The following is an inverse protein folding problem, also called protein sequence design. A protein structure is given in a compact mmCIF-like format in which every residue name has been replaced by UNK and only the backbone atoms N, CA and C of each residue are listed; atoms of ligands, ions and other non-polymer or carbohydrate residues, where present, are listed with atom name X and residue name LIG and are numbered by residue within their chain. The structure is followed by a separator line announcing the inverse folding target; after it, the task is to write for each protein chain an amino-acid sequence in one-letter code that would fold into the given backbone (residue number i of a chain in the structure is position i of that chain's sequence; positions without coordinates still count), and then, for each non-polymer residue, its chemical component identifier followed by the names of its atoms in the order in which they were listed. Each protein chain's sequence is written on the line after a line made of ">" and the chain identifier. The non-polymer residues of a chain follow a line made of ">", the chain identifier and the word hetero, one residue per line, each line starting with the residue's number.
data_IF_027956850221
#
_entry.id   IF_027956850221
#
_cell.length_a   1.000
_cell.length_b   1.000
_cell.length_c   1.000
_cell.angle_alpha   90.00
_cell.angle_beta   90.00
_cell.angle_gamma   90.00
#
_symmetry.space_group_name_H-M   'P 1'
#
loop_
_entity.id
_entity.type
_entity.pdbx_description
1 polymer ?
#
# COMPACT_ATOMS: atom_id res chain seq x y z
N UNK A 1 -19.54 -58.42 -15.98
CA UNK A 1 -18.89 -58.20 -14.70
C UNK A 1 -17.71 -57.68 -14.69
N UNK A 2 -17.01 -56.08 -14.33
CA UNK A 2 -16.06 -55.26 -14.35
C UNK A 2 -15.14 -56.07 -13.38
N UNK A 3 -13.73 -56.50 -13.67
CA UNK A 3 -12.68 -56.18 -13.05
C UNK A 3 -12.46 -55.72 -11.83
N UNK A 4 -12.20 -55.87 -10.65
CA UNK A 4 -12.23 -55.06 -9.37
C UNK A 4 -11.02 -54.65 -9.86
N UNK A 5 -9.68 -54.50 -10.40
CA UNK A 5 -8.88 -54.04 -10.86
C UNK A 5 -9.09 -52.74 -11.75
N UNK A 6 -10.26 -52.49 -12.22
CA UNK A 6 -10.60 -51.35 -13.05
C UNK A 6 -11.08 -50.30 -12.24
N UNK A 7 -12.13 -50.49 -11.48
CA UNK A 7 -12.34 -49.83 -10.21
C UNK A 7 -11.21 -49.05 -9.30
N UNK A 8 -10.75 -49.79 -8.97
CA UNK A 8 -9.38 -49.24 -8.42
C UNK A 8 -8.61 -48.53 -9.01
N UNK A 9 -7.92 -48.73 -10.28
CA UNK A 9 -7.34 -47.44 -11.09
C UNK A 9 -8.49 -46.80 -11.41
N UNK A 10 -9.76 -46.64 -11.43
CA UNK A 10 -10.53 -45.07 -11.90
C UNK A 10 -10.12 -44.43 -10.59
N UNK A 11 -10.12 -45.38 -9.31
CA UNK A 11 -10.54 -44.01 -8.30
C UNK A 11 -8.93 -43.23 -8.00
N UNK A 12 -7.87 -44.04 -8.16
CA UNK A 12 -6.31 -44.03 -8.28
C UNK A 12 -6.24 -42.46 -9.19
N UNK A 13 -7.02 -42.83 -10.67
CA UNK A 13 -6.88 -41.22 -11.29
C UNK A 13 -8.13 -39.99 -11.15
N UNK A 14 -8.59 -40.67 -10.26
CA UNK A 14 -9.73 -39.59 -9.74
C UNK A 14 -9.12 -38.45 -8.65
N UNK A 15 -8.36 -39.68 -7.78
CA UNK A 15 -7.59 -39.15 -6.09
C UNK A 15 -6.55 -37.77 -6.99
N UNK A 16 -5.64 -38.51 -8.26
CA UNK A 16 -4.65 -37.73 -8.44
C UNK A 16 -4.93 -36.60 -9.57
N UNK A 17 -5.98 -36.60 -10.01
CA UNK A 17 -6.39 -35.19 -10.68
C UNK A 17 -7.10 -34.18 -9.69
N UNK A 18 -7.57 -34.74 -8.74
CA UNK A 18 -8.96 -33.90 -8.12
C UNK A 18 -7.22 -33.17 -7.08
N UNK A 19 -6.32 -33.84 -6.69
CA UNK A 19 -4.84 -33.31 -6.05
C UNK A 19 -4.31 -31.99 -7.09
N UNK A 20 -4.52 -32.61 -8.40
CA UNK A 20 -3.35 -31.49 -9.00
C UNK A 20 -4.32 -30.29 -9.14
N UNK A 21 -5.72 -30.32 -9.44
CA UNK A 21 -6.62 -29.47 -9.08
C UNK A 21 -6.42 -28.24 -8.21
N UNK A 22 -6.30 -28.65 -7.07
CA UNK A 22 -6.35 -28.44 -5.49
C UNK A 22 -4.93 -27.77 -5.93
N UNK A 23 -3.73 -28.14 -5.80
CA UNK A 23 -2.35 -27.37 -5.87
C UNK A 23 -2.45 -26.18 -6.87
N UNK A 24 -3.18 -26.65 -7.92
CA UNK A 24 -3.53 -25.11 -9.13
C UNK A 24 -3.86 -24.57 -8.25
N UNK A 25 -5.28 -24.41 -7.65
CA UNK A 25 -6.39 -23.18 -6.97
C UNK A 25 -5.39 -22.37 -6.19
N UNK A 26 -4.48 -23.67 -5.38
CA UNK A 26 -3.68 -22.86 -3.97
C UNK A 26 -2.86 -22.12 -4.19
N UNK A 27 -1.79 -22.46 -5.62
CA UNK A 27 -0.73 -21.74 -6.19
C UNK A 27 -1.56 -20.23 -6.69
N UNK A 28 -3.01 -20.23 -7.55
CA UNK A 28 -3.44 -19.62 -7.75
C UNK A 28 -4.06 -18.21 -7.07
N UNK A 29 -4.15 -18.73 -5.44
CA UNK A 29 -4.79 -17.82 -4.41
C UNK A 29 -3.68 -17.18 -3.97
N UNK A 30 -2.71 -17.72 -3.89
CA UNK A 30 -1.04 -17.02 -3.23
C UNK A 30 -0.42 -16.23 -4.03
N UNK A 31 -0.51 -16.37 -5.84
CA UNK A 31 -0.23 -15.59 -6.38
C UNK A 31 -0.78 -14.00 -6.65
N UNK A 32 -2.58 -14.88 -6.04
CA UNK A 32 -3.07 -13.62 -6.07
C UNK A 32 -2.79 -12.58 -4.56
N UNK A 33 -2.43 -13.21 -3.52
CA UNK A 33 -2.02 -12.10 -2.41
C UNK A 33 -0.43 -11.53 -2.59
N UNK A 34 0.54 -11.95 -3.53
CA UNK A 34 1.41 -11.73 -3.81
C UNK A 34 1.63 -10.50 -4.50
N UNK A 35 0.53 -10.18 -5.39
CA UNK A 35 0.27 -9.68 -6.58
C UNK A 35 -0.29 -8.16 -5.79
N UNK A 36 -1.04 -8.25 -4.89
CA UNK A 36 -1.49 -7.21 -4.21
C UNK A 36 -0.28 -6.42 -3.35
N UNK A 37 0.94 -7.04 -2.53
CA UNK A 37 1.99 -7.07 -2.22
C UNK A 37 2.65 -5.97 -2.84
N UNK A 38 2.80 -6.57 -4.64
CA UNK A 38 3.74 -6.02 -5.67
C UNK A 38 2.81 -4.85 -6.03
N UNK A 39 1.58 -4.50 -5.67
CA UNK A 39 1.16 -3.84 -6.28
C UNK A 39 1.00 -2.21 -4.98
N UNK A 40 1.20 -2.58 -3.53
CA UNK A 40 1.55 -1.96 -3.00
C UNK A 40 2.98 -1.48 -3.18
N UNK A 41 3.71 -2.18 -3.18
CA UNK A 41 5.03 -1.73 -3.59
C UNK A 41 5.25 -0.73 -4.51
N UNK A 42 4.46 -0.59 -6.08
CA UNK A 42 4.83 -0.02 -7.00
C UNK A 42 3.83 1.25 -6.49
N UNK A 43 2.90 1.66 -5.86
CA UNK A 43 2.22 2.65 -5.29
C UNK A 43 3.13 3.17 -4.47
N UNK A 44 3.82 2.66 -3.25
CA UNK A 44 5.09 3.03 -3.00
C UNK A 44 6.41 3.38 -3.87
N UNK A 45 6.65 2.75 -4.53
CA UNK A 45 7.78 3.31 -5.54
C UNK A 45 7.27 4.81 -6.52
N UNK A 46 5.49 4.22 -6.84
CA UNK A 46 5.21 6.09 -7.67
C UNK A 46 5.24 7.19 -6.94
N UNK A 47 4.87 6.53 -5.55
CA UNK A 47 4.91 8.03 -4.79
C UNK A 47 5.53 8.65 -4.67
N UNK A 48 6.77 7.47 -4.31
CA UNK A 48 8.04 8.50 -4.14
C UNK A 48 8.80 9.05 -5.35
N UNK A 49 8.31 8.60 -6.32
CA UNK A 49 8.86 8.97 -7.89
C UNK A 49 8.35 10.28 -7.85
N UNK A 50 6.56 10.54 -7.37
CA UNK A 50 5.88 11.58 -7.84
C UNK A 50 7.02 12.70 -6.97
N UNK A 51 7.13 12.44 -5.84
CA UNK A 51 7.08 13.68 -4.85
C UNK A 51 8.43 14.61 -4.86
N UNK A 52 8.08 16.00 -5.25
CA UNK A 52 9.33 16.82 -5.82
C UNK A 52 10.85 16.81 -4.96
N UNK A 53 11.25 16.82 -5.11
CA UNK A 53 12.81 16.83 -4.37
C UNK A 53 12.90 18.12 -4.05
N UNK A 54 12.34 19.03 -3.75
CA UNK A 54 12.72 20.58 -2.91
C UNK A 54 12.51 20.55 -1.53
N UNK A 55 13.27 20.40 -0.72
CA UNK A 55 13.65 20.80 0.82
C UNK A 55 12.51 21.70 1.22
N UNK A 56 11.36 21.44 1.40
CA UNK A 56 10.14 22.90 1.69
C UNK A 56 9.62 22.45 3.16
N UNK A 57 9.21 23.21 3.98
CA UNK A 57 8.64 23.07 5.44
C UNK A 57 7.33 21.92 5.19
N UNK A 58 7.58 20.59 5.93
CA UNK A 58 6.18 19.81 5.60
C UNK A 58 4.99 20.52 7.20
N UNK A 59 5.54 21.01 7.52
CA UNK A 59 4.53 22.03 8.50
C UNK A 59 4.03 23.26 8.07
N UNK A 60 3.12 23.95 7.88
CA UNK A 60 2.20 25.41 7.65
C UNK A 60 1.75 25.55 8.36
N UNK A 61 2.30 27.04 9.08
CA UNK A 61 0.48 27.93 10.25
C UNK A 61 0.04 28.82 9.11
N UNK A 62 -1.50 28.24 8.53
CA UNK A 62 -2.47 28.82 7.64
C UNK A 62 -3.11 29.65 9.27
N UNK A 63 -3.11 31.16 8.88
CA UNK A 63 -4.38 31.25 9.75
C UNK A 63 -4.74 31.59 8.86
N UNK A 64 -6.40 31.79 8.50
CA UNK A 64 -7.37 31.68 8.39
C UNK A 64 -7.81 33.77 7.90
N UNK A 65 -7.58 33.68 6.64
CA UNK A 65 -7.98 35.60 6.04
C UNK A 65 -9.37 36.25 6.49
N UNK A 66 -10.15 35.60 6.83
CA UNK A 66 -11.32 35.85 7.42
C UNK A 66 -11.07 36.52 9.42
N UNK A 67 -11.07 36.42 9.96
CA UNK A 67 -10.37 36.74 11.29
C UNK A 67 -9.00 36.71 11.81
N UNK A 68 -8.83 37.69 12.99
CA UNK A 68 -7.35 37.38 14.04
C UNK A 68 -6.94 36.83 14.36
N UNK A 69 -5.93 36.49 14.65
CA UNK A 69 -5.39 35.15 15.52
C UNK A 69 -6.38 35.07 16.86
N UNK A 70 -6.13 36.05 16.97
CA UNK A 70 -7.13 36.22 18.72
C UNK A 70 -8.20 35.89 18.84
N UNK A 71 -8.99 36.36 17.57
CA UNK A 71 -10.84 35.76 17.37
C UNK A 71 -10.68 34.79 17.08
N UNK A 72 -10.12 33.99 16.27
CA UNK A 72 -10.17 32.44 16.05
C UNK A 72 -10.14 32.07 16.91
N UNK A 73 -8.94 31.98 18.33
CA UNK A 73 -9.08 31.18 19.18
C UNK A 73 -10.20 31.37 20.27
N UNK A 74 -10.63 32.58 20.04
CA UNK A 74 -11.64 32.89 20.80
C UNK A 74 -13.26 32.54 20.73
N UNK A 75 -13.34 32.16 19.76
CA UNK A 75 -14.91 31.96 18.84
C UNK A 75 -15.15 30.64 18.82
N UNK A 76 -13.71 29.68 18.25
CA UNK A 76 -14.07 28.06 17.80
C UNK A 76 -13.52 27.34 19.17
N UNK A 77 -13.02 28.15 19.77
CA UNK A 77 -11.72 27.22 21.16
C UNK A 77 -10.87 26.06 20.47
N UNK A 78 -10.14 26.53 19.33
CA UNK A 78 -9.28 25.95 18.95
C UNK A 78 -8.08 26.22 19.72
N UNK A 79 -7.01 24.75 19.76
CA UNK A 79 -6.05 24.77 19.91
C UNK A 79 -5.00 25.15 19.23
N UNK A 80 -3.60 25.83 19.32
CA UNK A 80 -2.45 26.25 18.37
C UNK A 80 -1.93 24.99 17.36
N UNK A 81 -2.86 23.75 18.21
CA UNK A 81 -2.48 22.55 17.25
C UNK A 81 -3.35 22.41 16.08
N UNK A 82 -4.24 23.10 16.36
CA UNK A 82 -5.50 23.21 15.22
C UNK A 82 -5.23 23.87 14.06
N UNK A 83 -4.20 24.90 14.35
CA UNK A 83 -3.59 25.83 13.03
C UNK A 83 -2.40 25.32 11.74
N UNK A 84 -1.96 23.88 13.07
CA UNK A 84 -1.20 23.54 11.76
C UNK A 84 -1.40 22.84 10.76
N UNK A 85 -1.25 22.75 9.91
CA UNK A 85 -1.50 22.18 8.87
C UNK A 85 -0.31 21.65 7.91
N UNK A 86 -0.18 20.00 8.25
CA UNK A 86 0.82 19.00 7.33
C UNK A 86 0.47 18.81 5.87
N UNK A 87 1.64 19.30 5.73
CA UNK A 87 1.38 19.47 3.78
C UNK A 87 2.34 18.37 3.32
N UNK A 88 2.37 17.59 1.89
CA UNK A 88 3.47 16.19 1.90
C UNK A 88 4.49 17.75 1.28
N UNK A 89 5.29 17.80 1.52
CA UNK A 89 6.40 18.71 1.13
C UNK A 89 8.02 17.73 0.20
N UNK A 90 8.36 18.23 -0.13
CA UNK A 90 9.62 17.49 -1.16
C UNK A 90 10.38 16.62 -0.36
N UNK A 91 10.97 15.30 -0.98
CA UNK A 91 11.72 15.03 -0.11
C UNK A 91 12.95 15.52 -0.93
N UNK A 92 14.17 15.52 -0.50
CA UNK A 92 15.39 15.30 -0.66
C UNK A 92 15.96 14.28 -1.57
N UNK A 93 16.84 14.46 -2.64
CA UNK A 93 17.31 13.54 -3.14
C UNK A 93 18.08 12.45 -2.17
N UNK A 94 18.79 12.39 -1.45
CA UNK A 94 19.43 11.87 -0.71
C UNK A 94 18.72 10.52 -0.03
N UNK A 95 17.95 11.68 0.78
CA UNK A 95 16.66 10.92 1.50
C UNK A 95 15.88 9.88 0.58
N UNK A 96 15.34 10.15 -0.86
CA UNK A 96 14.45 9.34 -1.60
C UNK A 96 15.63 8.25 -2.05
N UNK A 97 17.07 8.15 -2.55
CA UNK A 97 17.47 7.30 -2.52
C UNK A 97 17.51 6.62 -1.39
N UNK A 98 17.81 7.02 -0.13
CA UNK A 98 17.53 5.81 1.01
C UNK A 98 16.78 4.77 1.42
N UNK A 99 15.62 5.58 1.01
CA UNK A 99 14.23 5.10 1.17
C UNK A 99 14.13 4.25 -0.01
N UNK A 100 14.82 4.14 -0.84
CA UNK A 100 14.61 3.35 -2.32
C UNK A 100 15.60 2.06 -2.05
N UNK A 101 17.11 2.17 -1.51
CA UNK A 101 17.60 1.24 -1.41
C UNK A 101 17.07 0.15 0.49
N UNK A 102 16.90 0.99 1.14
CA UNK A 102 16.45 0.56 2.18
C UNK A 102 15.18 0.08 2.86
N UNK A 103 14.48 0.46 2.09
CA UNK A 103 12.88 -0.14 2.11
C UNK A 103 12.51 -0.62 0.85
N UNK A 104 12.48 -0.09 -0.10
CA UNK A 104 11.95 -0.39 -1.56
C UNK A 104 12.42 -2.03 -2.02
N UNK A 105 14.25 -1.64 -2.30
CA UNK A 105 15.13 -2.92 -2.63
C UNK A 105 14.62 -3.86 -1.81
N UNK A 106 14.52 -4.07 -0.10
CA UNK A 106 14.54 -5.02 0.60
C UNK A 106 13.10 -5.74 0.26
N UNK A 107 12.17 -4.92 0.22
CA UNK A 107 10.35 -5.50 0.13
C UNK A 107 10.81 -5.92 -1.36
N UNK A 108 10.76 -5.68 -2.20
CA UNK A 108 11.26 -6.31 -3.93
C UNK A 108 11.92 -7.41 -3.53
N UNK A 109 12.90 -8.04 -3.28
CA UNK A 109 14.14 -8.70 -2.87
C UNK A 109 12.82 -9.90 -2.03
N UNK A 110 12.58 -9.41 -0.78
CA UNK A 110 11.78 -10.31 -0.58
C UNK A 110 10.06 -11.03 -1.21
N UNK A 111 9.37 -9.74 -1.88
CA UNK A 111 8.34 -10.68 -3.04
C UNK A 111 9.13 -11.00 -3.90
N UNK A 112 10.52 -11.42 -4.77
CA UNK A 112 11.54 -12.18 -5.30
C UNK A 112 11.08 -13.45 -4.93
N UNK A 113 11.91 -13.01 -3.19
CA UNK A 113 12.34 -14.91 -2.89
C UNK A 113 11.25 -15.82 -2.54
N UNK A 114 10.00 -14.66 -1.90
CA UNK A 114 8.91 -15.51 -1.55
C UNK A 114 8.11 -16.14 -3.21
N UNK A 115 7.61 -15.15 -4.27
CA UNK A 115 7.21 -15.93 -5.12
C UNK A 115 7.85 -17.02 -5.69
N UNK A 116 8.91 -17.34 -5.74
CA UNK A 116 9.74 -18.35 -6.14
C UNK A 116 10.42 -19.56 -5.30
N UNK A 117 10.52 -19.19 -4.02
CA UNK A 117 11.11 -20.14 -3.18
C UNK A 117 8.99 -20.83 -2.73
N UNK A 118 7.73 -19.74 -2.45
CA UNK A 118 6.71 -19.56 -2.46
C UNK A 118 5.90 -21.16 -3.32
N UNK A 119 5.99 -20.53 -4.87
CA UNK A 119 5.32 -21.64 -5.95
C UNK A 119 6.35 -22.89 -5.95
N UNK A 120 7.59 -23.17 -5.54
CA UNK A 120 8.52 -24.54 -5.48
C UNK A 120 8.24 -24.74 -4.75
N UNK A 121 7.63 -24.62 -3.19
CA UNK A 121 7.32 -25.67 -1.66
C UNK A 121 5.86 -26.22 -2.00
N UNK A 122 4.99 -24.73 -2.50
CA UNK A 122 3.65 -25.53 -3.20
C UNK A 122 3.74 -26.49 -3.77
N UNK A 123 4.71 -26.69 -4.77
CA UNK A 123 4.57 -27.61 -5.92
C UNK A 123 5.12 -29.31 -5.08
N UNK A 124 6.29 -29.23 -4.22
CA UNK A 124 6.17 -30.17 -3.55
C UNK A 124 6.02 -30.83 -2.33
N UNK A 125 5.20 -30.13 -1.66
CA UNK A 125 4.22 -30.10 -1.11
C UNK A 125 2.89 -31.31 -1.11
N UNK A 126 2.95 -32.72 -0.42
CA UNK A 126 2.00 -33.47 -0.91
C UNK A 126 0.72 -33.56 0.29
N UNK A 127 0.62 -32.73 1.09
CA UNK A 127 -0.38 -32.90 2.21
C UNK A 127 -1.23 -31.38 1.77
N UNK A 128 -2.54 -31.36 1.89
CA UNK A 128 -3.44 -29.62 1.57
C UNK A 128 -3.32 -29.41 3.30
N UNK A 129 -3.27 -29.77 4.10
CA UNK A 129 -3.09 -29.22 5.45
C UNK A 129 -2.06 -28.56 5.43
N UNK A 130 -0.34 -29.03 5.26
CA UNK A 130 0.97 -28.54 4.96
C UNK A 130 0.58 -27.55 3.84
N UNK A 131 0.25 -27.40 2.99
CA UNK A 131 -0.10 -26.47 1.97
C UNK A 131 -0.31 -25.31 2.48
N UNK A 132 -1.65 -25.00 3.31
CA UNK A 132 -2.54 -24.11 3.72
C UNK A 132 -1.67 -23.67 5.10
N UNK A 133 -0.73 -24.76 5.88
CA UNK A 133 -0.43 -23.79 6.74
C UNK A 133 0.97 -22.90 5.95
N UNK A 134 1.76 -23.94 5.55
CA UNK A 134 2.82 -23.24 4.43
C UNK A 134 2.23 -21.81 3.35
N UNK A 135 1.42 -21.97 3.18
CA UNK A 135 0.48 -20.87 2.81
C UNK A 135 0.00 -19.45 3.55
N UNK A 136 -0.11 -19.55 4.61
CA UNK A 136 -0.55 -18.48 5.72
C UNK A 136 0.85 -18.12 6.44
N UNK A 137 1.58 -19.24 6.68
CA UNK A 137 3.31 -18.76 6.72
C UNK A 137 4.03 -17.68 6.07
N UNK A 138 3.73 -17.56 4.84
CA UNK A 138 4.47 -17.30 3.54
C UNK A 138 3.56 -16.15 3.42
N UNK A 139 2.34 -15.80 3.40
CA UNK A 139 1.88 -14.47 4.08
C UNK A 139 1.79 -13.26 5.04
N UNK A 140 2.03 -14.08 6.13
CA UNK A 140 2.77 -13.44 7.61
C UNK A 140 3.82 -12.64 7.20
N UNK A 141 4.78 -13.80 6.50
CA UNK A 141 5.87 -12.59 6.23
C UNK A 141 5.44 -11.55 4.99
N UNK A 142 4.72 -11.36 4.41
CA UNK A 142 4.64 -10.60 4.03
C UNK A 142 4.26 -8.91 4.57
N UNK A 143 3.07 -9.59 5.72
CA UNK A 143 2.73 -8.90 6.56
C UNK A 143 3.55 -7.78 7.48
N UNK A 144 5.01 -8.69 7.31
CA UNK A 144 5.79 -8.18 8.31
C UNK A 144 6.64 -6.86 8.73
N UNK A 145 6.50 -6.54 7.23
CA UNK A 145 7.26 -4.86 7.40
C UNK A 145 6.11 -4.29 7.80
N UNK A 146 4.94 -4.30 7.48
CA UNK A 146 3.50 -3.39 7.69
C UNK A 146 3.14 -3.22 9.39
N UNK A 147 3.53 -4.79 9.90
CA UNK A 147 3.54 -4.84 11.71
C UNK A 147 4.55 -3.80 12.22
N UNK A 148 5.91 -4.43 11.66
CA UNK A 148 7.06 -3.56 12.32
C UNK A 148 6.78 -2.20 12.36
N UNK A 149 6.22 -1.32 10.82
CA UNK A 149 6.32 0.37 10.77
C UNK A 149 5.19 0.48 12.10
N UNK A 150 3.68 -0.48 11.93
CA UNK A 150 2.51 -0.04 12.72
C UNK A 150 2.69 0.14 14.07
N UNK A 151 4.08 -0.63 14.80
CA UNK A 151 4.41 -1.22 16.02
C UNK A 151 5.98 0.52 16.24
N UNK A 152 6.56 0.37 15.14
CA UNK A 152 7.39 1.61 15.64
C UNK A 152 7.34 2.77 15.05
N UNK A 153 5.93 3.11 14.61
CA UNK A 153 5.42 4.43 14.55
C UNK A 153 4.84 5.01 16.08
N UNK A 154 5.23 5.66 16.18
CA UNK A 154 4.75 6.62 17.44
C UNK A 154 3.38 6.71 17.84
N UNK A 155 2.51 7.23 18.82
CA UNK A 155 1.44 7.88 18.51
C UNK A 155 1.21 9.07 17.70
N UNK A 156 2.38 10.01 17.81
CA UNK A 156 2.52 11.31 17.30
C UNK A 156 2.82 11.43 15.31
N UNK A 157 3.34 10.27 15.41
CA UNK A 157 3.81 9.87 13.76
C UNK A 157 2.18 9.83 13.24
N UNK A 158 1.27 8.60 14.01
CA UNK A 158 -0.06 8.67 13.43
C UNK A 158 -0.88 9.54 13.22
N UNK A 159 -0.99 10.39 14.29
CA UNK A 159 -1.47 12.10 14.68
C UNK A 159 -1.35 12.49 13.32
N UNK A 160 0.08 12.61 12.87
CA UNK A 160 0.42 13.39 11.71
C UNK A 160 0.30 13.03 10.32
N UNK A 161 0.02 11.40 10.50
CA UNK A 161 0.13 11.16 9.42
C UNK A 161 -2.01 11.31 9.11
N UNK A 162 -2.28 11.12 9.93
CA UNK A 162 -4.06 11.00 9.70
C UNK A 162 -4.49 12.61 9.55
N UNK A 163 -3.35 13.63 9.44
CA UNK A 163 -3.88 15.39 8.90
C UNK A 163 -3.05 15.62 8.00
N UNK A 164 -2.20 14.93 7.75
CA UNK A 164 -2.19 15.35 6.49
C UNK A 164 -2.60 15.76 5.23
N UNK A 165 -2.96 16.59 4.49
CA UNK A 165 -3.61 17.07 3.11
C UNK A 165 -3.08 15.85 1.90
N UNK A 166 -4.00 15.27 1.92
CA UNK A 166 -3.78 14.73 0.67
C UNK A 166 -3.27 15.44 -0.47
N UNK A 167 -2.07 14.65 -1.09
CA UNK A 167 -1.22 15.27 -2.36
C UNK A 167 -2.28 14.91 -3.63
N UNK A 168 -2.54 16.34 -4.49
CA UNK A 168 -3.38 16.48 -5.30
C UNK A 168 -2.46 15.48 -6.30
N UNK A 169 -3.81 14.86 -6.40
CA UNK A 169 -2.79 13.64 -7.32
C UNK A 169 -3.33 13.87 -9.14
N UNK A 170 -3.68 14.93 -8.96
CA UNK A 170 -4.47 15.34 -10.55
C UNK A 170 -3.81 16.98 -10.38
N UNK A 171 -3.36 17.84 -11.79
CA UNK A 171 -3.38 18.86 -11.77
C UNK A 171 -4.61 19.30 -11.71
N UNK A 172 -5.04 19.94 -10.61
CA UNK A 172 -6.54 20.58 -10.38
C UNK A 172 -6.20 21.62 -11.89
N UNK A 173 -7.09 21.45 -12.70
CA UNK A 173 -7.05 22.19 -13.80
C UNK A 173 -6.70 23.16 -13.38
N UNK A 174 -6.01 24.83 -14.21
CA UNK A 174 -5.98 26.11 -13.59
C UNK A 174 -7.33 26.48 -13.52
N UNK A 175 -8.35 25.80 -13.88
CA UNK A 175 -9.81 25.85 -13.60
C UNK A 175 -9.90 26.24 -11.76
N UNK A 176 -9.74 25.37 -11.28
CA UNK A 176 -9.64 25.36 -9.84
C UNK A 176 -9.57 26.37 -9.09
N UNK A 177 -8.45 26.94 -9.53
CA UNK A 177 -7.54 28.07 -9.10
C UNK A 177 -7.85 29.56 -9.26
N UNK A 178 -9.08 29.48 -10.70
CA UNK A 178 -10.10 31.00 -11.13
C UNK A 178 -10.81 31.15 -9.71
N UNK A 179 -10.50 32.32 -9.54
CA UNK A 179 -11.33 32.98 -8.77
C UNK A 179 -12.42 33.43 -9.45
N UNK A 180 -13.81 33.01 -8.56
CA UNK A 180 -15.52 33.04 -9.15
C UNK A 180 -15.06 34.54 -10.11
N UNK A 181 -15.03 35.45 -9.68
CA UNK A 181 -14.77 36.47 -10.86
C UNK A 181 -14.00 36.32 -12.17
N UNK A 182 -13.08 35.26 -12.31
CA UNK A 182 -12.57 34.77 -13.18
C UNK A 182 -13.27 33.52 -14.26
N UNK A 183 -14.01 32.70 -13.20
CA UNK A 183 -15.01 31.77 -14.14
C UNK A 183 -15.42 32.42 -14.63
N UNK A 184 -16.79 33.54 -13.70
CA UNK A 184 -17.49 34.11 -14.68
C UNK A 184 -17.59 34.77 -16.01
N UNK A 185 -16.20 35.41 -16.00
CA UNK A 185 -16.32 36.14 -17.21
C UNK A 185 -15.38 35.15 -18.35
N UNK A 186 -15.21 33.87 -18.05
CA UNK A 186 -15.16 33.36 -19.27
C UNK A 186 -16.58 32.76 -19.91
N UNK A 187 -17.74 32.89 -18.72
CA UNK A 187 -18.65 32.50 -19.47
C UNK A 187 -19.77 33.22 -20.36
N UNK A 188 -19.23 34.76 -19.98
CA UNK A 188 -20.06 36.10 -20.72
C UNK A 188 -19.26 36.90 -21.62
N UNK A 189 -17.89 35.89 -22.45
CA UNK A 189 -17.59 35.89 -23.29
C UNK A 189 -17.47 34.96 -24.33
#
# INVERSE_FOLDING_TARGET
>A
MQSPTRQVLTLLVQSSVLQAKQREACIFIFMLAVVEDLNDTFQLARTLWKVPTCADSWVSYSVPKWASKEDVKRVKGWTELDLVKFKVAGIPIHWKVLNFFFILLPKFALWLALSKSGVHYLMETAGIVDLIVNSLALAFVLDVDEMVFHRFSSTLTKHIISNIEDLPNFDTEPTEKETDAQALQRYIS
#
